data_IF_611315074253
#
_entry.id   IF_611315074253
#
_cell.length_a   1.000
_cell.length_b   1.000
_cell.length_c   1.000
_cell.angle_alpha   90.00
_cell.angle_beta   90.00
_cell.angle_gamma   90.00
#
_symmetry.space_group_name_H-M   'P 1'
#
loop_
_entity.id
_entity.type
_entity.pdbx_description
1 polymer ?
#
# COMPACT_ATOMS: atom_id res chain seq x y z
N UNK A 1 5.25 -11.53 4.74
CA UNK A 1 6.10 -11.19 5.82
C UNK A 1 6.82 -12.34 6.26
N UNK A 2 7.93 -12.16 7.12
CA UNK A 2 8.83 -13.02 7.63
C UNK A 2 9.31 -12.24 9.20
N UNK A 3 9.47 -12.97 9.63
CA UNK A 3 10.00 -12.69 10.90
C UNK A 3 11.66 -13.14 10.58
N UNK A 4 12.35 -12.16 11.27
CA UNK A 4 13.98 -12.71 10.87
C UNK A 4 14.89 -11.91 11.86
N UNK A 5 15.74 -13.00 12.30
CA UNK A 5 17.05 -12.82 12.88
C UNK A 5 18.10 -13.66 12.34
N UNK A 6 19.37 -13.46 13.20
CA UNK A 6 20.83 -14.19 12.77
C UNK A 6 20.86 -15.53 12.64
N UNK A 7 21.61 -16.30 12.35
CA UNK A 7 21.78 -17.60 11.72
C UNK A 7 21.87 -18.87 12.68
N UNK A 8 22.34 -18.37 14.29
CA UNK A 8 21.92 -18.75 15.54
C UNK A 8 20.57 -18.97 16.00
N UNK A 9 19.76 -18.01 15.83
CA UNK A 9 18.33 -17.98 16.70
C UNK A 9 17.32 -18.58 16.09
N UNK A 10 16.74 -19.12 17.02
CA UNK A 10 15.32 -19.61 17.60
C UNK A 10 14.05 -18.91 17.80
N UNK A 11 13.00 -19.12 16.89
CA UNK A 11 11.78 -17.87 17.90
C UNK A 11 11.97 -18.13 19.38
N UNK A 12 12.02 -19.32 20.30
CA UNK A 12 12.32 -19.35 21.69
C UNK A 12 13.21 -18.37 22.14
N UNK A 13 14.58 -17.99 21.73
CA UNK A 13 15.19 -16.74 21.77
C UNK A 13 14.79 -15.30 21.97
N UNK A 14 13.56 -15.23 20.92
CA UNK A 14 13.06 -14.10 20.49
C UNK A 14 12.02 -13.49 21.47
N UNK A 15 12.61 -12.43 21.86
CA UNK A 15 11.72 -11.40 22.83
C UNK A 15 11.07 -10.67 22.80
N UNK A 16 11.17 -9.73 21.43
CA UNK A 16 10.25 -8.21 21.01
C UNK A 16 10.83 -8.86 19.33
N UNK A 17 10.19 -7.88 18.84
CA UNK A 17 9.71 -7.77 17.35
C UNK A 17 9.62 -6.56 16.99
N UNK A 18 10.65 -6.31 15.79
CA UNK A 18 10.58 -4.33 15.41
C UNK A 18 10.44 -4.21 13.90
N UNK A 19 9.01 -3.20 14.02
CA UNK A 19 8.84 -2.67 12.05
C UNK A 19 7.97 -1.69 12.00
N UNK A 20 7.58 -0.74 11.52
CA UNK A 20 6.92 -0.11 11.01
C UNK A 20 5.51 -0.44 11.58
N UNK A 21 4.98 0.33 12.04
CA UNK A 21 3.34 0.19 12.86
C UNK A 21 2.39 -0.62 11.94
N UNK A 22 2.00 -0.50 10.41
CA UNK A 22 1.41 -1.27 9.87
C UNK A 22 2.15 -2.90 9.58
N UNK A 23 3.12 -3.01 9.53
CA UNK A 23 3.42 -4.63 9.72
C UNK A 23 3.60 -5.30 10.94
N UNK A 24 3.59 -4.34 12.04
CA UNK A 24 3.32 -5.39 13.20
C UNK A 24 1.67 -5.31 13.41
N UNK A 25 0.70 -4.12 12.89
CA UNK A 25 -1.02 -4.54 13.43
C UNK A 25 -1.01 -5.71 11.99
N UNK A 26 -0.58 -6.14 11.15
CA UNK A 26 -0.97 -6.84 10.63
C UNK A 26 -0.13 -8.67 10.81
N UNK A 27 0.88 -8.32 12.05
CA UNK A 27 0.86 -9.73 12.29
C UNK A 27 0.63 -10.09 13.96
N UNK A 28 -0.27 -9.44 14.51
CA UNK A 28 -1.09 -9.68 15.55
C UNK A 28 -0.91 -11.10 16.24
N UNK A 29 -1.33 -11.73 15.35
CA UNK A 29 -1.42 -13.35 15.95
C UNK A 29 -0.12 -13.71 16.36
N UNK A 30 0.88 -13.72 15.47
CA UNK A 30 2.15 -14.29 15.81
C UNK A 30 2.66 -13.60 17.03
N UNK A 31 2.54 -12.22 17.01
CA UNK A 31 3.10 -11.33 18.42
C UNK A 31 2.24 -12.15 19.64
N UNK A 32 1.05 -11.73 19.89
CA UNK A 32 0.25 -12.69 20.48
C UNK A 32 0.75 -13.90 21.20
N UNK A 33 0.65 -14.67 19.93
CA UNK A 33 0.66 -16.59 20.20
C UNK A 33 2.34 -16.41 21.39
N UNK A 34 3.38 -15.59 20.62
CA UNK A 34 4.77 -15.63 21.52
C UNK A 34 5.18 -15.06 22.22
N UNK A 35 3.90 -13.90 22.55
CA UNK A 35 4.47 -12.98 23.81
C UNK A 35 5.13 -11.97 23.07
N UNK A 36 5.54 -11.84 22.07
CA UNK A 36 6.73 -10.92 21.73
C UNK A 36 6.34 -9.39 22.18
N UNK A 37 7.37 -8.30 22.44
CA UNK A 37 7.38 -7.43 22.70
C UNK A 37 7.31 -6.75 21.21
N UNK A 38 6.22 -5.70 20.84
CA UNK A 38 6.34 -5.18 19.36
C UNK A 38 7.17 -3.76 19.78
N UNK A 39 8.28 -3.34 18.78
CA UNK A 39 9.24 -2.54 18.84
C UNK A 39 8.65 -1.65 17.75
N UNK A 40 8.00 -0.13 17.81
CA UNK A 40 7.73 0.55 16.62
C UNK A 40 9.25 1.17 15.99
N UNK A 41 9.38 0.85 14.67
CA UNK A 41 10.56 1.27 14.00
C UNK A 41 9.75 2.78 12.78
N UNK A 42 10.67 3.10 11.97
CA UNK A 42 10.22 4.30 11.00
C UNK A 42 9.84 3.50 9.70
N UNK A 43 10.49 2.17 9.73
CA UNK A 43 10.34 1.33 8.27
C UNK A 43 10.61 -0.18 8.62
N UNK A 44 10.26 -0.90 7.66
CA UNK A 44 10.05 -2.31 7.89
C UNK A 44 12.09 -2.96 7.53
N UNK A 45 12.19 -2.33 6.51
CA UNK A 45 13.91 -2.80 5.94
C UNK A 45 14.81 -2.16 7.01
N UNK A 46 14.71 -0.88 7.18
CA UNK A 46 15.29 -0.43 8.18
C UNK A 46 15.64 -1.01 9.64
N UNK A 47 14.32 -1.95 9.68
CA UNK A 47 14.22 -2.35 10.74
C UNK A 47 15.08 -3.63 11.25
N UNK A 48 15.24 -4.48 9.91
CA UNK A 48 16.25 -5.49 9.08
C UNK A 48 17.72 -5.04 9.32
N UNK A 49 18.13 -3.79 9.01
CA UNK A 49 19.32 -3.27 8.77
C UNK A 49 19.45 -3.01 10.53
N UNK A 50 18.80 -2.42 10.95
CA UNK A 50 19.43 -2.30 12.54
C UNK A 50 19.47 -3.52 13.53
N UNK A 51 18.52 -4.47 13.38
CA UNK A 51 19.30 -6.04 13.78
C UNK A 51 20.48 -6.52 13.33
N UNK A 52 20.96 -6.19 11.91
CA UNK A 52 22.05 -6.66 11.38
C UNK A 52 23.21 -6.03 12.05
N UNK A 53 22.90 -4.38 12.12
CA UNK A 53 24.42 -3.87 11.94
C UNK A 53 25.09 -3.64 13.85
N UNK A 54 23.74 -3.75 14.62
CA UNK A 54 24.01 -3.64 16.33
C UNK A 54 24.09 -4.95 16.44
N UNK A 55 24.05 -5.99 15.80
CA UNK A 55 24.06 -7.42 16.39
C UNK A 55 23.05 -7.63 17.63
N UNK A 56 21.97 -7.52 17.38
CA UNK A 56 21.08 -7.83 18.15
C UNK A 56 20.46 -9.70 18.19
N UNK A 57 20.58 -10.23 19.17
CA UNK A 57 20.49 -11.58 19.50
C UNK A 57 19.04 -11.96 20.04
N UNK A 58 17.97 -11.26 20.69
CA UNK A 58 16.42 -11.23 21.31
C UNK A 58 15.93 -10.56 20.49
N UNK A 59 15.79 -9.68 19.63
CA UNK A 59 14.90 -9.05 18.40
C UNK A 59 15.36 -9.56 17.15
N UNK A 60 13.80 -9.59 16.70
CA UNK A 60 13.86 -10.20 15.29
C UNK A 60 12.88 -8.84 14.87
N UNK A 61 13.28 -8.70 13.39
CA UNK A 61 12.33 -7.83 12.14
C UNK A 61 11.53 -8.05 11.67
N UNK A 62 10.41 -7.66 11.33
CA UNK A 62 9.02 -7.96 10.37
C UNK A 62 9.64 -6.77 8.90
N UNK A 63 9.95 -8.17 8.06
CA UNK A 63 10.55 -7.64 6.76
C UNK A 63 10.44 -8.33 5.94
N UNK A 64 10.44 -7.85 4.51
CA UNK A 64 10.43 -8.73 3.39
C UNK A 64 11.53 -9.79 3.14
N UNK A 65 11.18 -10.86 2.44
CA UNK A 65 12.76 -11.67 2.59
C UNK A 65 13.64 -11.13 1.56
N UNK A 66 13.54 -10.29 0.58
CA UNK A 66 14.52 -9.45 0.24
C UNK A 66 15.60 -8.53 1.18
N UNK A 67 15.02 -7.94 2.21
CA UNK A 67 15.88 -7.54 3.20
C UNK A 67 16.23 -8.44 4.20
N UNK A 68 15.94 -9.92 4.07
CA UNK A 68 16.66 -10.95 4.56
C UNK A 68 18.10 -10.74 4.17
N UNK A 69 17.79 -11.20 2.57
CA UNK A 69 19.25 -11.43 2.31
C UNK A 69 19.90 -10.22 1.89
N UNK A 70 19.71 -8.89 1.61
CA UNK A 70 20.38 -7.91 1.60
C UNK A 70 21.30 -7.42 2.87
N UNK A 71 20.55 -7.54 4.14
CA UNK A 71 20.80 -7.85 5.54
C UNK A 71 21.89 -8.92 6.35
N UNK A 72 22.00 -10.52 5.09
CA UNK A 72 22.22 -11.39 5.76
C UNK A 72 21.44 -12.03 6.81
N UNK A 73 20.12 -11.52 6.94
CA UNK A 73 19.51 -12.33 8.33
C UNK A 73 18.73 -13.78 8.19
N UNK A 74 19.04 -14.52 8.76
CA UNK A 74 17.81 -15.80 8.96
C UNK A 74 16.64 -15.23 8.98
N UNK A 75 15.90 -16.34 8.13
CA UNK A 75 14.17 -16.19 8.18
C UNK A 75 13.59 -17.11 9.01
N UNK A 76 13.39 -16.75 9.87
CA UNK A 76 12.81 -18.02 11.37
C UNK A 76 11.33 -17.94 10.73
N UNK A 77 10.62 -17.38 10.63
CA UNK A 77 9.33 -18.13 10.00
C UNK A 77 8.79 -16.98 8.82
N UNK A 78 7.96 -17.62 7.77
CA UNK A 78 7.49 -17.02 6.88
C UNK A 78 5.94 -16.99 6.96
N UNK A 79 5.43 -16.01 5.82
CA UNK A 79 3.78 -15.84 5.60
C UNK A 79 3.44 -15.36 7.37
N UNK A 80 3.52 -14.75 8.18
CA UNK A 80 3.08 -14.15 9.32
C UNK A 80 2.32 -13.01 9.36
N UNK A 81 1.60 -12.78 8.25
CA UNK A 81 0.61 -11.44 7.87
C UNK A 81 -0.83 -12.20 8.30
N UNK A 82 -1.65 -11.75 9.43
CA UNK A 82 -2.86 -12.07 9.54
C UNK A 82 -3.84 -12.41 8.48
N UNK A 83 -3.73 -11.62 7.69
CA UNK A 83 -4.78 -11.35 6.56
C UNK A 83 -3.97 -11.68 5.03
N UNK A 84 -4.05 -12.98 4.90
CA UNK A 84 -3.02 -12.81 3.25
C UNK A 84 -3.95 -12.69 2.00
N UNK A 85 -4.65 -11.63 1.96
CA UNK A 85 -5.00 -10.84 1.17
C UNK A 85 -4.15 -9.49 0.89
N UNK A 86 -3.49 -9.31 1.82
CA UNK A 86 -3.40 -7.81 2.05
C UNK A 86 -1.82 -7.68 0.90
N UNK A 87 -2.30 -6.45 -0.58
CA UNK A 87 -1.77 -6.21 -1.36
C UNK A 87 -1.27 -4.90 -1.57
N UNK A 88 -0.10 -4.61 -1.20
CA UNK A 88 0.81 -3.11 -1.69
C UNK A 88 0.69 -3.29 -3.31
N UNK A 89 0.60 -2.31 -3.48
CA UNK A 89 0.25 -1.10 -5.07
C UNK A 89 1.38 -0.29 -5.02
N UNK A 90 2.76 -0.83 -5.51
CA UNK A 90 3.31 0.64 -5.78
C UNK A 90 3.55 0.76 -6.95
N UNK A 91 3.40 2.27 -7.06
CA UNK A 91 3.48 3.17 -8.62
C UNK A 91 4.62 3.93 -8.69
N UNK A 92 4.94 3.37 -10.30
CA UNK A 92 6.01 3.86 -10.60
C UNK A 92 5.85 5.26 -11.33
N UNK A 93 6.67 6.43 -10.59
CA UNK A 93 6.60 8.10 -11.01
C UNK A 93 7.40 8.09 -12.06
N UNK A 94 7.17 8.63 -13.47
CA UNK A 94 8.14 9.69 -14.34
C UNK A 94 8.16 11.26 -14.00
N UNK A 95 8.95 11.54 -14.36
CA UNK A 95 9.07 13.48 -14.38
C UNK A 95 8.30 13.50 -16.22
N UNK A 96 8.00 13.19 -17.05
CA UNK A 96 7.27 13.12 -18.13
C UNK A 96 6.23 12.18 -18.22
N UNK A 97 4.71 12.79 -18.59
CA UNK A 97 4.01 12.48 -18.66
C UNK A 97 3.98 11.33 -19.70
N UNK A 98 3.58 9.92 -19.48
CA UNK A 98 3.95 8.57 -20.42
C UNK A 98 2.64 7.74 -19.97
N UNK A 99 2.06 7.32 -21.45
CA UNK A 99 0.68 6.18 -21.36
C UNK A 99 1.09 5.03 -22.22
N UNK A 100 0.83 4.12 -21.67
CA UNK A 100 0.91 3.31 -22.53
C UNK A 100 0.41 2.94 -23.82
N UNK A 101 0.52 2.38 -24.93
CA UNK A 101 -0.59 2.30 -26.15
C UNK A 101 -1.45 1.29 -25.52
N UNK A 102 -2.93 2.21 -26.45
CA UNK A 102 -4.36 1.02 -25.85
C UNK A 102 -3.73 -0.11 -27.27
N UNK A 103 -3.64 -1.00 -25.83
CA UNK A 103 -4.13 -2.61 -26.61
C UNK A 103 -4.89 -3.28 -25.80
N UNK A 104 -5.79 -4.09 -26.39
CA UNK A 104 -6.31 -5.31 -25.93
C UNK A 104 -5.94 -5.67 -24.31
N UNK A 105 -5.83 -5.13 -22.71
CA UNK A 105 -5.18 -5.68 -21.75
C UNK A 105 -5.45 -4.65 -21.14
N UNK A 106 -5.87 -5.18 -19.61
CA UNK A 106 -6.38 -4.60 -18.69
C UNK A 106 -5.62 -2.95 -18.39
N UNK A 107 -6.17 -2.14 -18.32
CA UNK A 107 -5.41 -0.76 -17.84
C UNK A 107 -6.30 -0.09 -16.80
N UNK A 108 -5.64 0.60 -15.57
CA UNK A 108 -6.38 1.50 -14.95
C UNK A 108 -5.91 2.94 -15.06
N UNK A 109 -6.74 3.84 -15.30
CA UNK A 109 -6.65 5.23 -15.73
C UNK A 109 -6.94 6.20 -14.13
N UNK A 110 -6.08 6.45 -13.75
CA UNK A 110 -6.04 6.97 -12.11
C UNK A 110 -6.04 8.62 -12.43
N UNK A 111 -7.23 9.45 -12.21
CA UNK A 111 -7.50 10.71 -12.16
C UNK A 111 -7.74 11.69 -11.01
N UNK A 112 -7.42 13.05 -10.51
CA UNK A 112 -7.94 13.80 -9.99
C UNK A 112 -8.78 15.10 -10.54
N UNK A 113 -9.86 14.76 -9.59
CA UNK A 113 -11.15 15.92 -10.15
C UNK A 113 -11.60 16.92 -9.27
N UNK A 114 -11.82 17.56 -9.10
CA UNK A 114 -12.30 18.84 -8.05
C UNK A 114 -13.93 18.81 -8.41
N UNK A 115 -14.54 19.28 -7.39
CA UNK A 115 -16.05 19.26 -7.11
C UNK A 115 -16.62 20.36 -6.42
N UNK A 116 -17.37 21.36 -6.81
CA UNK A 116 -18.10 22.69 -5.94
C UNK A 116 -18.52 22.09 -4.77
N UNK A 117 -18.56 22.25 -3.59
CA UNK A 117 -19.44 22.16 -2.55
C UNK A 117 -20.97 22.92 -3.02
N UNK A 118 -21.68 21.40 -3.72
CA UNK A 118 -22.99 22.43 -4.03
C UNK A 118 -23.95 20.81 -3.72
N UNK A 119 -24.95 20.89 -3.53
CA UNK A 119 -26.02 19.80 -3.54
C UNK A 119 -25.78 18.83 -4.71
N UNK A 120 -25.52 17.61 -4.37
CA UNK A 120 -25.35 16.92 -5.91
C UNK A 120 -24.51 16.43 -6.59
N UNK A 121 -23.45 17.48 -6.53
CA UNK A 121 -22.26 17.66 -7.21
C UNK A 121 -21.67 16.51 -7.87
N UNK A 122 -21.24 15.78 -6.31
CA UNK A 122 -20.39 14.24 -6.49
C UNK A 122 -21.28 13.77 -7.34
N UNK A 123 -22.68 13.34 -7.19
CA UNK A 123 -23.62 12.33 -7.93
C UNK A 123 -23.33 12.56 -9.35
N UNK A 124 -23.74 14.31 -9.80
CA UNK A 124 -23.19 14.51 -11.58
C UNK A 124 -22.33 14.26 -12.18
N UNK A 125 -20.89 14.12 -11.27
CA UNK A 125 -20.10 13.60 -11.99
C UNK A 125 -19.42 12.69 -11.81
N UNK A 126 -20.20 11.47 -10.92
CA UNK A 126 -20.31 9.92 -11.55
C UNK A 126 -21.12 9.62 -12.00
N UNK A 127 -22.25 10.52 -12.63
CA UNK A 127 -23.12 9.99 -13.34
C UNK A 127 -22.40 9.44 -15.03
N UNK A 128 -21.90 10.47 -15.46
CA UNK A 128 -20.76 10.26 -16.75
C UNK A 128 -20.45 8.90 -17.12
N UNK A 129 -19.72 8.22 -15.45
CA UNK A 129 -19.54 7.10 -15.71
C UNK A 129 -20.22 5.94 -15.27
N UNK A 130 -21.32 5.99 -14.71
CA UNK A 130 -22.60 5.43 -14.95
C UNK A 130 -23.07 5.41 -16.49
N UNK A 131 -23.34 6.18 -17.03
CA UNK A 131 -24.04 6.40 -18.43
C UNK A 131 -23.42 5.59 -19.68
N UNK A 132 -21.83 5.87 -19.36
CA UNK A 132 -21.07 5.26 -20.12
C UNK A 132 -21.02 3.68 -20.02
N UNK A 133 -21.31 3.32 -19.00
CA UNK A 133 -20.82 1.59 -18.34
C UNK A 133 -18.83 1.76 -18.21
N UNK A 134 -18.81 2.48 -17.19
CA UNK A 134 -17.20 2.34 -17.03
C UNK A 134 -17.15 2.13 -15.51
N UNK A 135 -16.52 1.35 -14.83
CA UNK A 135 -16.62 1.11 -13.51
C UNK A 135 -15.50 1.58 -12.85
N UNK A 136 -15.14 2.12 -11.43
CA UNK A 136 -14.28 3.09 -10.34
C UNK A 136 -13.94 1.44 -9.88
N UNK A 137 -13.21 1.25 -9.66
CA UNK A 137 -12.45 0.78 -8.80
C UNK A 137 -11.94 1.21 -6.85
N UNK A 138 -11.61 2.62 -7.50
CA UNK A 138 -11.29 3.67 -5.97
C UNK A 138 -11.83 4.98 -6.39
N UNK A 139 -12.59 5.35 -4.99
CA UNK A 139 -13.01 6.70 -4.84
C UNK A 139 -12.46 7.36 -3.57
N UNK A 140 -11.55 8.02 -3.82
CA UNK A 140 -11.30 9.15 -2.22
C UNK A 140 -11.39 10.14 -2.20
N UNK A 141 -12.04 11.19 -1.18
CA UNK A 141 -12.10 12.42 -1.07
C UNK A 141 -10.86 13.08 0.07
N UNK A 142 -10.13 13.94 -0.56
CA UNK A 142 -9.83 14.86 0.08
C UNK A 142 -9.78 16.37 0.07
N UNK A 143 -9.72 16.32 1.79
CA UNK A 143 -10.40 17.76 1.69
C UNK A 143 -9.12 18.92 0.92
N UNK A 144 -9.52 20.38 0.14
CA UNK A 144 -8.08 21.25 0.31
C UNK A 144 -7.71 21.76 0.83
N UNK A 145 -6.61 21.98 1.89
CA UNK A 145 -6.14 22.22 2.97
C UNK A 145 -6.24 23.71 3.11
N UNK A 146 -6.45 24.31 1.81
CA UNK A 146 -6.47 25.86 1.83
C UNK A 146 -8.52 26.35 1.22
N UNK A 147 -9.32 25.51 1.10
CA UNK A 147 -10.45 26.23 0.93
C UNK A 147 -11.56 24.89 1.09
N UNK A 148 -12.48 25.22 2.41
CA UNK A 148 -13.13 24.30 2.59
C UNK A 148 -14.82 24.40 1.19
N UNK A 149 -15.01 25.09 0.36
CA UNK A 149 -15.76 24.94 -0.57
C UNK A 149 -15.43 24.21 -1.62
N UNK A 150 -14.25 23.32 -1.74
CA UNK A 150 -14.37 22.31 -2.82
C UNK A 150 -13.40 21.27 -2.17
N UNK A 151 -14.01 20.46 -3.04
CA UNK A 151 -13.63 18.65 -2.60
C UNK A 151 -12.57 17.75 -3.65
N UNK A 152 -11.71 17.43 -3.62
CA UNK A 152 -10.91 16.74 -4.35
C UNK A 152 -11.35 15.68 -4.26
N UNK A 153 -11.33 14.69 -5.84
CA UNK A 153 -11.56 13.06 -5.33
C UNK A 153 -10.45 12.91 -5.84
N UNK A 154 -10.23 11.30 -5.73
CA UNK A 154 -9.22 10.70 -6.41
C UNK A 154 -9.84 9.39 -6.70
N UNK A 155 -9.89 9.01 -7.97
CA UNK A 155 -10.74 7.98 -8.45
C UNK A 155 -9.46 6.87 -9.67
N UNK A 156 -10.02 5.78 -9.60
CA UNK A 156 -9.32 4.44 -10.71
C UNK A 156 -10.17 4.19 -11.36
N UNK A 157 -10.44 4.30 -12.63
CA UNK A 157 -10.59 3.75 -13.61
C UNK A 157 -10.81 2.69 -13.79
N UNK A 158 -11.40 1.82 -14.79
CA UNK A 158 -11.04 0.53 -15.59
C UNK A 158 -11.34 0.80 -17.07
N UNK A 159 -9.72 1.21 -17.25
CA UNK A 159 -9.81 1.53 -18.96
C UNK A 159 -8.64 2.09 -19.00
N UNK A 160 -8.31 2.29 -20.25
CA UNK A 160 -7.38 3.31 -21.07
C UNK A 160 -7.72 4.72 -20.97
N UNK A 161 -7.09 5.84 -21.04
CA UNK A 161 -7.31 7.17 -21.14
C UNK A 161 -7.84 7.37 -22.56
N UNK A 162 -7.51 6.68 -23.96
CA UNK A 162 -7.98 6.84 -25.18
C UNK A 162 -8.80 5.67 -25.36
N UNK A 163 -9.67 5.10 -24.58
CA UNK A 163 -10.95 4.05 -24.49
C UNK A 163 -12.03 5.55 -24.94
N UNK A 164 -12.67 5.12 -26.21
CA UNK A 164 -13.67 5.83 -26.35
C UNK A 164 -14.97 6.14 -25.14
N UNK A 165 -15.20 4.80 -23.96
CA UNK A 165 -16.09 5.38 -23.53
C UNK A 165 -15.71 6.08 -21.69
N UNK A 166 -14.06 5.67 -21.71
CA UNK A 166 -13.48 6.30 -20.96
C UNK A 166 -13.20 8.05 -20.86
N UNK A 167 -13.22 8.60 -22.20
CA UNK A 167 -13.46 9.81 -23.03
C UNK A 167 -14.63 10.72 -22.65
N UNK A 168 -15.37 10.22 -23.02
CA UNK A 168 -17.27 10.31 -22.87
C UNK A 168 -17.19 10.51 -21.47
N UNK A 169 -16.71 9.90 -20.48
CA UNK A 169 -17.00 9.90 -19.34
C UNK A 169 -16.29 11.00 -18.33
N UNK A 170 -15.18 11.34 -18.30
CA UNK A 170 -14.36 12.63 -18.30
C UNK A 170 -15.21 13.80 -18.90
N UNK A 171 -15.36 13.95 -20.24
CA UNK A 171 -16.61 15.22 -20.29
C UNK A 171 -17.77 15.51 -20.03
N UNK A 172 -18.32 14.24 -19.21
CA UNK A 172 -19.96 14.70 -19.10
C UNK A 172 -19.94 15.32 -17.58
#
# INVERSE_FOLDING_TARGET
MCIRDRPSSSMKNISSVRSHTQAISQCQKIITENKLEPIIAADTAGSAKYISDNKIKNEAAIASELAAEIYNLKIVKKNIEDNKGNVTRFLIMGSKASHPEFKKKNYITSCIFKVKNKPAALYKCLGGFATNNVNLSKLESFSDQNSFEQYLFICDIYGHIEDPKIQKSLEE
#
